data_IF_644357973938
#
_entry.id   IF_644357973938
#
_cell.length_a   1.000
_cell.length_b   1.000
_cell.length_c   1.000
_cell.angle_alpha   90.00
_cell.angle_beta   90.00
_cell.angle_gamma   90.00
#
_symmetry.space_group_name_H-M   'P 1'
#
loop_
_entity.id
_entity.type
_entity.pdbx_description
1 polymer ?
#
# COMPACT_ATOMS: atom_id res chain seq x y z
N UNK A 1 49.27 -6.73 -10.14
CA UNK A 1 48.19 -7.00 -10.74
C UNK A 1 47.03 -6.55 -9.57
N UNK A 2 46.33 -5.31 -9.55
CA UNK A 2 44.94 -5.11 -8.78
C UNK A 2 43.44 -6.25 -8.81
N UNK A 3 43.69 -6.79 -8.36
CA UNK A 3 42.61 -7.57 -8.17
C UNK A 3 41.24 -6.35 -7.50
N UNK A 4 40.07 -6.06 -8.52
CA UNK A 4 38.99 -5.12 -8.13
C UNK A 4 38.28 -6.12 -7.81
N UNK A 5 38.22 -6.24 -6.50
CA UNK A 5 36.85 -7.00 -5.28
C UNK A 5 35.72 -6.20 -5.87
N UNK A 6 34.96 -7.06 -6.68
CA UNK A 6 33.25 -6.10 -6.97
C UNK A 6 32.18 -5.87 -5.86
N UNK A 7 32.17 -4.73 -5.31
CA UNK A 7 31.15 -4.42 -4.66
C UNK A 7 29.80 -4.50 -4.67
N UNK A 8 29.36 -5.85 -4.05
CA UNK A 8 28.08 -6.51 -4.02
C UNK A 8 27.31 -5.57 -3.07
N UNK A 9 27.17 -4.25 -3.64
CA UNK A 9 25.50 -3.62 -2.84
C UNK A 9 24.78 -4.41 -2.68
N UNK A 10 24.15 -4.87 -1.23
CA UNK A 10 23.29 -5.03 -1.01
C UNK A 10 22.22 -3.99 -0.82
N UNK A 11 21.17 -3.56 -1.97
CA UNK A 11 19.83 -2.69 -1.79
C UNK A 11 19.07 -3.17 -1.14
N UNK A 12 19.33 -2.66 -0.10
CA UNK A 12 18.41 -2.78 1.10
C UNK A 12 16.94 -2.58 0.50
N UNK A 13 15.97 -3.30 0.76
CA UNK A 13 14.72 -3.02 0.06
C UNK A 13 14.47 -1.31 0.95
N UNK A 14 13.69 -0.08 0.00
CA UNK A 14 13.62 1.12 0.73
C UNK A 14 12.87 0.92 2.30
N UNK A 15 13.45 1.23 3.03
CA UNK A 15 12.51 1.11 4.75
C UNK A 15 11.38 2.30 4.26
N UNK A 16 10.28 1.23 4.02
CA UNK A 16 9.12 2.40 3.95
C UNK A 16 9.02 2.23 5.73
N UNK A 17 9.45 2.60 6.45
CA UNK A 17 9.55 3.12 7.97
C UNK A 17 8.11 3.44 8.18
N UNK A 18 7.42 3.22 9.04
CA UNK A 18 5.64 3.84 9.92
C UNK A 18 5.68 5.22 9.82
N UNK A 19 5.53 5.66 8.71
CA UNK A 19 5.15 6.93 8.85
C UNK A 19 3.57 7.16 9.09
N UNK A 20 3.43 8.41 10.36
CA UNK A 20 2.27 8.70 10.85
C UNK A 20 1.54 9.57 10.44
N UNK A 21 0.55 9.51 9.07
CA UNK A 21 -0.32 10.76 8.73
C UNK A 21 -0.70 11.02 9.78
N UNK A 22 -0.89 12.94 9.57
CA UNK A 22 -1.67 13.22 10.75
C UNK A 22 -2.73 14.16 9.53
N UNK A 23 -4.00 13.77 9.74
CA UNK A 23 -4.79 14.47 8.85
C UNK A 23 -6.11 15.60 9.50
N UNK A 24 -6.22 16.73 9.07
CA UNK A 24 -7.31 17.10 10.08
C UNK A 24 -9.21 16.37 10.17
N UNK A 25 -10.02 16.41 10.64
CA UNK A 25 -10.95 15.79 10.56
C UNK A 25 -12.04 16.31 9.36
N UNK A 26 -11.70 17.40 9.19
CA UNK A 26 -12.88 18.04 7.98
C UNK A 26 -12.24 17.78 6.59
N UNK A 27 -10.59 17.20 6.90
CA UNK A 27 -9.98 16.94 5.49
C UNK A 27 -10.00 15.16 5.27
N UNK A 28 -10.64 14.50 5.72
CA UNK A 28 -10.80 12.64 5.91
C UNK A 28 -11.34 12.75 5.04
N UNK A 29 -12.55 12.77 4.30
CA UNK A 29 -13.47 12.29 3.37
C UNK A 29 -12.53 12.68 2.11
N UNK A 30 -11.98 13.65 2.10
CA UNK A 30 -10.49 13.76 1.12
C UNK A 30 -9.26 12.96 0.53
N UNK A 31 -9.11 12.95 1.83
CA UNK A 31 -8.08 11.87 2.10
C UNK A 31 -8.35 10.86 1.84
N UNK A 32 -9.55 9.81 2.18
CA UNK A 32 -10.28 8.82 2.04
C UNK A 32 -10.26 8.88 0.64
N UNK A 33 -11.03 9.28 -0.33
CA UNK A 33 -10.98 9.27 -1.79
C UNK A 33 -9.60 9.52 -2.66
N UNK A 34 -8.62 10.18 -1.92
CA UNK A 34 -7.19 10.17 -2.83
C UNK A 34 -6.68 8.61 -2.70
N UNK A 35 -6.28 8.22 -1.36
CA UNK A 35 -6.35 7.13 -1.52
C UNK A 35 -7.27 5.82 -1.92
N UNK A 36 -8.03 6.09 -2.15
CA UNK A 36 -8.80 5.12 -2.89
C UNK A 36 -8.84 5.26 -4.07
N UNK A 37 -9.21 6.32 -5.06
CA UNK A 37 -8.46 6.85 -6.29
C UNK A 37 -7.02 6.08 -6.60
N UNK A 38 -5.99 6.36 -5.51
CA UNK A 38 -4.56 5.53 -5.96
C UNK A 38 -4.64 4.18 -5.68
N UNK A 39 -5.82 3.33 -5.06
CA UNK A 39 -5.19 2.39 -5.10
C UNK A 39 -6.20 1.85 -6.45
N UNK A 40 -7.04 2.43 -6.98
CA UNK A 40 -7.90 2.25 -8.43
C UNK A 40 -7.13 2.04 -9.96
N UNK A 41 -5.82 3.23 -9.26
CA UNK A 41 -4.92 3.26 -10.79
C UNK A 41 -3.64 2.44 -10.68
N UNK A 42 -3.70 2.15 -9.14
CA UNK A 42 -2.62 0.79 -8.60
C UNK A 42 -3.63 -0.25 -9.51
N UNK A 43 -4.47 -0.93 -9.15
CA UNK A 43 -4.88 -1.97 -9.85
C UNK A 43 -5.07 -1.83 -10.79
N UNK A 44 -5.37 -0.86 -11.83
CA UNK A 44 -5.70 -0.97 -13.51
C UNK A 44 -4.26 -1.08 -13.92
N UNK A 45 -3.40 -0.56 -13.24
CA UNK A 45 -1.70 -0.49 -14.17
C UNK A 45 -1.24 -1.83 -13.71
N UNK A 46 -1.51 -2.59 -12.26
CA UNK A 46 -0.37 -3.60 -12.27
C UNK A 46 -1.40 -4.99 -12.35
N UNK A 47 -2.54 -5.00 -12.21
CA UNK A 47 -3.23 -6.59 -12.34
C UNK A 47 -3.23 -6.99 -13.83
N UNK A 48 -2.93 -6.39 -14.81
CA UNK A 48 -3.00 -6.57 -16.72
C UNK A 48 -1.06 -6.92 -16.46
N UNK A 49 -0.17 -6.57 -15.56
CA UNK A 49 1.37 -6.98 -16.07
C UNK A 49 1.29 -7.65 -14.93
N UNK A 50 0.87 -8.57 -13.79
CA UNK A 50 1.37 -9.19 -13.08
C UNK A 50 1.54 -10.67 -13.58
N UNK A 51 1.14 -11.13 -14.73
CA UNK A 51 1.51 -12.20 -15.42
C UNK A 51 2.93 -12.59 -16.41
N UNK A 52 3.26 -10.87 -16.87
CA UNK A 52 4.04 -11.18 -17.66
C UNK A 52 5.40 -10.63 -17.28
N UNK A 53 5.43 -10.28 -15.84
CA UNK A 53 6.77 -9.76 -15.00
C UNK A 53 7.77 -10.67 -14.95
N UNK A 54 6.94 -12.20 -14.92
CA UNK A 54 8.03 -13.48 -15.24
C UNK A 54 9.03 -13.56 -16.08
N UNK A 55 10.15 -14.11 -16.23
CA UNK A 55 11.35 -14.00 -17.51
C UNK A 55 10.92 -15.42 -17.78
N UNK A 56 10.50 -15.70 -18.83
CA UNK A 56 10.64 -16.93 -19.44
C UNK A 56 12.20 -17.83 -19.89
N UNK A 57 12.24 -19.14 -19.58
CA UNK A 57 13.78 -19.26 -20.27
C UNK A 57 13.98 -18.84 -21.49
N UNK A 58 15.14 -18.36 -21.80
CA UNK A 58 15.66 -17.98 -23.23
C UNK A 58 15.71 -19.33 -23.97
N UNK A 59 15.95 -20.37 -23.77
CA UNK A 59 16.32 -21.41 -24.68
C UNK A 59 15.10 -22.40 -24.41
N UNK A 60 14.78 -23.46 -24.43
CA UNK A 60 14.57 -24.83 -24.20
C UNK A 60 15.35 -26.00 -23.80
N UNK A 61 16.29 -25.45 -22.75
CA UNK A 61 17.35 -26.41 -22.73
C UNK A 61 17.38 -26.03 -20.65
N UNK A 62 18.18 -27.36 -20.05
CA UNK A 62 18.00 -26.92 -18.61
C UNK A 62 18.66 -25.57 -18.17
N UNK A 63 19.66 -25.16 -18.72
CA UNK A 63 20.62 -23.84 -17.92
C UNK A 63 20.00 -22.54 -18.40
N UNK A 64 19.08 -22.40 -19.51
CA UNK A 64 18.42 -21.19 -19.28
C UNK A 64 17.11 -21.43 -18.30
N UNK A 65 16.60 -22.88 -18.25
CA UNK A 65 15.40 -22.79 -17.07
C UNK A 65 15.73 -22.64 -15.75
N UNK A 66 17.19 -23.10 -15.06
CA UNK A 66 17.73 -23.14 -13.78
C UNK A 66 18.13 -21.59 -13.94
N UNK A 67 18.33 -20.60 -15.02
CA UNK A 67 18.81 -18.92 -14.79
C UNK A 67 17.38 -18.38 -14.67
N UNK A 68 16.64 -18.44 -15.32
CA UNK A 68 15.74 -17.90 -15.41
C UNK A 68 14.47 -18.05 -13.90
N UNK A 69 14.72 -19.11 -13.91
CA UNK A 69 14.35 -19.50 -12.24
C UNK A 69 15.15 -18.46 -11.46
N UNK A 70 16.22 -18.82 -11.11
CA UNK A 70 17.17 -17.86 -10.46
C UNK A 70 17.28 -16.11 -10.25
N UNK A 71 16.71 -15.77 -11.68
CA UNK A 71 16.77 -14.53 -11.90
C UNK A 71 15.24 -13.91 -11.55
N UNK A 72 14.02 -14.63 -11.93
CA UNK A 72 12.93 -14.32 -11.19
C UNK A 72 12.99 -14.67 -9.50
N UNK A 73 13.74 -15.60 -9.30
CA UNK A 73 13.20 -15.03 -7.59
C UNK A 73 14.19 -13.60 -6.65
N UNK A 74 14.90 -13.72 -7.93
CA UNK A 74 15.77 -12.00 -7.56
C UNK A 74 14.92 -10.95 -7.75
N UNK A 75 14.21 -10.97 -8.50
CA UNK A 75 13.65 -9.88 -9.37
C UNK A 75 12.32 -9.93 -9.63
N UNK A 76 11.49 -10.38 -10.23
CA UNK A 76 10.01 -10.88 -10.14
C UNK A 76 8.99 -10.73 -9.49
N UNK A 77 9.71 -12.41 -8.41
CA UNK A 77 9.02 -12.63 -6.93
C UNK A 77 9.03 -11.54 -6.28
N UNK A 78 10.42 -10.83 -5.91
CA UNK A 78 10.87 -9.64 -5.17
C UNK A 78 9.55 -8.39 -5.41
N UNK A 79 9.75 -7.76 -6.72
CA UNK A 79 8.97 -6.77 -7.15
C UNK A 79 7.40 -7.21 -6.54
N UNK A 80 6.96 -8.22 -7.22
CA UNK A 80 5.68 -8.50 -6.90
C UNK A 80 5.37 -8.86 -5.64
N UNK A 81 6.41 -9.10 -4.32
CA UNK A 81 5.96 -9.56 -3.16
C UNK A 81 5.84 -7.57 -2.99
N UNK A 82 6.92 -6.70 -3.33
CA UNK A 82 7.05 -5.14 -2.74
C UNK A 82 5.35 -4.65 -3.45
N UNK A 83 4.94 -5.12 -4.85
CA UNK A 83 3.57 -4.35 -4.89
C UNK A 83 2.33 -5.18 -4.02
N UNK A 84 2.83 -5.76 -3.94
CA UNK A 84 1.33 -6.61 -3.00
C UNK A 84 1.34 -5.94 -1.96
N UNK A 85 2.53 -5.54 -1.44
CA UNK A 85 2.85 -5.27 0.16
C UNK A 85 2.11 -4.00 0.26
N UNK A 86 2.58 -3.25 -1.00
CA UNK A 86 2.18 -1.78 -1.17
C UNK A 86 0.41 -1.09 -1.24
N UNK A 87 0.29 -2.16 -1.90
CA UNK A 87 -1.65 -2.51 -2.69
C UNK A 87 -2.16 -2.80 -0.76
N UNK A 88 -1.55 -3.64 -0.19
CA UNK A 88 -2.20 -3.70 1.21
C UNK A 88 -1.90 -2.19 2.16
N UNK A 89 -0.66 -1.50 1.88
CA UNK A 89 -0.76 -0.31 3.29
C UNK A 89 -1.44 0.86 2.18
N UNK A 90 -2.36 0.91 1.12
CA UNK A 90 -3.14 1.65 0.27
C UNK A 90 -4.39 1.45 0.80
N UNK A 91 -5.01 -0.11 0.97
CA UNK A 91 -6.05 -0.27 1.33
C UNK A 91 -5.90 -0.45 2.59
N UNK A 92 -4.81 -0.77 3.73
CA UNK A 92 -4.76 -0.38 5.25
C UNK A 92 -5.46 1.12 5.61
N UNK A 93 -4.78 2.13 4.49
CA UNK A 93 -5.00 3.79 5.35
C UNK A 93 -6.30 3.86 4.84
N UNK A 94 -7.08 3.29 4.06
CA UNK A 94 -8.62 3.60 3.59
C UNK A 94 -9.45 3.21 4.59
N UNK A 95 -9.10 2.10 5.22
CA UNK A 95 -9.55 1.13 6.27
C UNK A 95 -9.41 1.96 7.73
N UNK A 96 -8.39 2.75 8.22
CA UNK A 96 -8.59 3.43 9.25
C UNK A 96 -8.89 4.91 8.81
N UNK A 97 -8.78 5.44 7.71
CA UNK A 97 -9.96 6.41 7.83
C UNK A 97 -11.26 6.51 7.47
N UNK A 98 -12.07 5.17 7.28
CA UNK A 98 -13.44 5.24 7.59
C UNK A 98 -13.51 4.86 9.00
N UNK A 99 -12.21 4.31 9.62
CA UNK A 99 -12.97 4.15 11.35
C UNK A 99 -12.60 5.21 11.84
N UNK A 100 -11.70 6.47 11.29
CA UNK A 100 -11.81 7.60 12.29
C UNK A 100 -12.82 8.62 12.16
N UNK A 101 -13.21 8.31 10.32
CA UNK A 101 -14.66 9.08 9.84
C UNK A 101 -15.74 8.61 11.03
N UNK A 102 -16.19 7.46 10.83
CA UNK A 102 -16.87 6.71 11.71
C UNK A 102 -17.13 7.57 13.21
N UNK A 103 -15.75 7.30 13.58
CA UNK A 103 -15.94 7.86 15.12
C UNK A 103 -16.22 9.17 15.67
N UNK A 104 -15.68 9.49 14.51
CA UNK A 104 -16.23 11.54 14.36
C UNK A 104 -17.82 11.74 14.50
N UNK A 105 -18.26 10.62 13.46
CA UNK A 105 -19.40 11.10 13.33
C UNK A 105 -20.84 10.62 14.67
N UNK A 106 -20.06 9.62 14.97
CA UNK A 106 -20.71 9.08 16.41
C UNK A 106 -20.68 10.02 17.49
N UNK A 107 -19.15 10.80 18.05
CA UNK A 107 -19.04 11.75 18.47
C UNK A 107 -19.79 13.01 18.50
N UNK A 108 -20.12 13.38 17.21
CA UNK A 108 -20.74 14.68 16.88
C UNK A 108 -22.23 14.30 17.25
N UNK A 109 -22.71 12.98 16.65
CA UNK A 109 -24.07 12.67 16.93
C UNK A 109 -24.60 13.01 18.68
N UNK A 110 -23.64 11.95 19.73
CA UNK A 110 -24.18 11.94 20.83
C UNK A 110 -23.98 13.11 21.41
N UNK A 111 -22.88 14.12 21.06
CA UNK A 111 -22.91 15.77 21.59
C UNK A 111 -24.67 16.33 21.08
N UNK A 112 -24.31 16.09 19.57
CA UNK A 112 -26.01 17.07 19.38
C UNK A 112 -27.21 16.31 20.54
N UNK A 113 -26.79 14.87 20.25
CA UNK A 113 -28.53 14.29 21.05
C UNK A 113 -28.06 15.07 22.61
N UNK A 114 -27.21 14.56 23.27
CA UNK A 114 -27.14 15.06 24.72
C UNK A 114 -27.77 17.10 25.01
N UNK A 115 -27.26 17.49 23.86
CA UNK A 115 -27.59 19.22 23.83
C UNK A 115 -28.68 19.61 23.61
N UNK A 116 -29.56 18.37 22.74
CA UNK A 116 -30.79 18.83 22.55
C UNK A 116 -31.63 18.48 23.10
N UNK A 117 -31.22 17.22 24.03
CA UNK A 117 -31.70 17.09 25.45
C UNK A 117 -31.79 18.00 26.50
N UNK A 118 -31.08 18.75 26.55
CA UNK A 118 -30.41 19.70 27.75
C UNK A 118 -31.80 20.97 27.89
N UNK A 119 -32.14 21.19 26.14
CA UNK A 119 -32.25 22.69 25.74
C UNK A 119 -34.13 22.12 26.01
N UNK A 120 -34.22 20.67 25.83
CA UNK A 120 -36.00 20.48 25.92
C UNK A 120 -36.59 20.09 27.23
N UNK A 121 -35.11 19.92 28.00
CA UNK A 121 -35.64 20.34 29.82
C UNK A 121 -35.96 21.32 30.13
N UNK A 122 -35.34 21.93 29.60
CA UNK A 122 -35.39 23.39 29.91
C UNK A 122 -36.34 24.83 29.69
N UNK A 123 -37.28 24.37 28.72
CA UNK A 123 -38.44 25.19 28.55
C UNK A 123 -39.62 24.35 29.03
#
# INVERSE_FOLDING_TARGET
MFLADGGGGVSSPPEFGQRKLKVDPSAIPQARAAFEKALDEFDARIKPQVHSLPTKPWAADPVSSETSKAFNEQTADKALTALTVYRAQLSGVIDQLKMIEEQYRMTEGDNVAMWGKNLRDQG
#
